data_IF_965349709181
#
_entry.id   IF_965349709181
#
_cell.length_a   1.000
_cell.length_b   1.000
_cell.length_c   1.000
_cell.angle_alpha   90.00
_cell.angle_beta   90.00
_cell.angle_gamma   90.00
#
_symmetry.space_group_name_H-M   'P 1'
#
loop_
_entity.id
_entity.type
_entity.pdbx_description
1 polymer ?
#
# COMPACT_ATOMS: atom_id res chain seq x y z
N UNK A 1 -33.69 -27.08 31.88
CA UNK A 1 -33.00 -26.19 31.73
C UNK A 1 -32.37 -25.51 30.07
N UNK A 2 -31.74 -26.21 29.41
CA UNK A 2 -31.61 -26.07 28.21
C UNK A 2 -32.88 -26.25 26.90
N UNK A 3 -34.02 -26.35 26.89
CA UNK A 3 -35.35 -25.88 26.07
C UNK A 3 -35.91 -24.61 26.13
N UNK A 4 -35.31 -23.44 27.05
CA UNK A 4 -35.59 -22.33 27.93
C UNK A 4 -34.44 -21.10 26.78
N UNK A 5 -34.20 -21.42 25.74
CA UNK A 5 -33.23 -21.06 24.51
C UNK A 5 -33.91 -20.78 23.72
N UNK A 6 -34.33 -19.15 23.67
CA UNK A 6 -35.05 -18.42 22.44
C UNK A 6 -34.02 -18.91 21.28
N UNK A 7 -33.93 -19.66 20.20
CA UNK A 7 -33.02 -19.70 19.05
C UNK A 7 -33.17 -18.90 18.22
N UNK A 8 -34.06 -17.62 18.54
CA UNK A 8 -34.42 -16.94 17.47
C UNK A 8 -33.65 -15.53 18.30
N UNK A 9 -33.89 -15.38 19.43
CA UNK A 9 -32.92 -14.23 19.85
C UNK A 9 -31.57 -14.37 19.40
N UNK A 10 -31.11 -15.57 19.83
CA UNK A 10 -29.48 -15.80 19.79
C UNK A 10 -29.29 -15.45 18.20
N UNK A 11 -29.76 -15.81 17.24
CA UNK A 11 -29.80 -15.67 15.95
C UNK A 11 -29.79 -14.30 15.36
N UNK A 12 -31.21 -13.39 16.05
CA UNK A 12 -31.43 -12.15 15.84
C UNK A 12 -29.84 -11.20 16.52
N UNK A 13 -29.90 -11.59 17.73
CA UNK A 13 -28.34 -11.18 18.15
C UNK A 13 -27.33 -11.42 17.59
N UNK A 14 -26.83 -12.24 17.19
CA UNK A 14 -25.51 -12.12 16.35
C UNK A 14 -25.75 -11.96 14.75
N UNK A 15 -26.63 -11.80 14.16
CA UNK A 15 -26.96 -11.26 12.94
C UNK A 15 -27.02 -9.44 13.17
N UNK A 16 -27.68 -8.80 14.39
CA UNK A 16 -27.54 -7.64 14.45
C UNK A 16 -26.06 -7.19 14.72
N UNK A 17 -25.42 -7.96 16.02
CA UNK A 17 -23.85 -7.83 16.19
C UNK A 17 -22.75 -7.74 15.01
N UNK A 18 -23.29 -8.94 14.11
CA UNK A 18 -22.01 -9.18 13.15
C UNK A 18 -22.22 -8.06 11.87
N UNK A 19 -23.78 -7.53 11.92
CA UNK A 19 -23.98 -6.45 10.45
C UNK A 19 -23.30 -5.35 11.23
N UNK A 20 -23.31 -4.89 12.82
CA UNK A 20 -22.49 -3.55 12.69
C UNK A 20 -21.60 -3.63 13.23
N UNK A 21 -20.75 -4.62 12.99
CA UNK A 21 -19.23 -4.56 12.95
C UNK A 21 -19.08 -4.60 11.31
N UNK A 22 -19.13 -5.06 10.07
CA UNK A 22 -19.19 -5.11 9.05
C UNK A 22 -19.35 -3.96 8.78
N UNK A 23 -20.54 -2.80 8.97
CA UNK A 23 -20.71 -1.35 9.24
C UNK A 23 -20.07 -0.36 9.21
N UNK A 24 -18.98 -1.25 10.59
CA UNK A 24 -17.72 -0.31 11.26
C UNK A 24 -16.30 -0.75 10.16
N UNK A 25 -16.46 -1.94 9.92
CA UNK A 25 -15.29 -2.27 9.43
C UNK A 25 -15.19 -1.66 7.59
N UNK A 26 -16.45 -1.40 7.30
CA UNK A 26 -16.81 -1.37 5.71
C UNK A 26 -16.30 0.76 5.95
N UNK A 27 -17.01 1.08 6.68
CA UNK A 27 -16.47 2.88 7.41
C UNK A 27 -15.22 2.76 7.22
N UNK A 28 -14.15 1.97 8.39
CA UNK A 28 -13.04 2.25 8.47
C UNK A 28 -11.96 1.83 6.87
N UNK A 29 -12.21 1.40 5.94
CA UNK A 29 -11.82 0.74 5.27
C UNK A 29 -12.11 1.75 3.72
N UNK A 30 -13.18 2.51 3.65
CA UNK A 30 -13.37 3.50 3.11
C UNK A 30 -12.21 4.75 3.48
N UNK A 31 -12.50 4.98 5.12
CA UNK A 31 -11.90 6.03 5.32
C UNK A 31 -11.02 6.33 5.09
N UNK A 32 -9.95 5.15 4.98
CA UNK A 32 -8.61 4.31 4.57
C UNK A 32 -8.32 4.68 3.36
N UNK A 33 -8.80 4.12 2.47
CA UNK A 33 -8.84 4.39 0.83
C UNK A 33 -9.00 5.70 0.77
N UNK A 34 -9.53 6.51 1.33
CA UNK A 34 -9.40 7.84 0.96
C UNK A 34 -8.61 9.13 1.56
N UNK A 35 -7.99 8.45 2.71
CA UNK A 35 -6.97 9.15 3.60
C UNK A 35 -5.53 8.71 2.88
N UNK A 36 -5.22 7.63 2.37
CA UNK A 36 -3.95 7.35 1.74
C UNK A 36 -4.52 7.22 0.24
N UNK A 37 -2.67 8.01 -0.14
CA UNK A 37 -3.29 8.75 -1.18
C UNK A 37 -2.23 7.80 -2.19
N UNK A 38 -3.30 6.76 -2.71
CA UNK A 38 -3.38 6.07 -3.79
C UNK A 38 -3.60 6.14 -5.58
N UNK A 39 -3.05 7.45 -5.44
CA UNK A 39 -3.30 7.83 -7.26
C UNK A 39 -2.26 7.39 -8.09
N UNK A 40 -2.30 7.98 -9.46
CA UNK A 40 -0.93 8.24 -10.32
C UNK A 40 -0.40 9.20 -10.02
N UNK A 41 1.14 8.76 -9.69
CA UNK A 41 1.74 9.92 -9.45
C UNK A 41 2.38 10.23 -10.75
N UNK A 42 3.02 11.62 -11.41
CA UNK A 42 4.25 11.71 -12.05
C UNK A 42 4.98 11.55 -11.30
N UNK A 43 6.44 10.62 -11.98
CA UNK A 43 7.73 10.61 -12.14
C UNK A 43 8.71 11.93 -13.38
N UNK A 44 9.28 12.27 -12.95
CA UNK A 44 10.18 13.07 -14.13
C UNK A 44 11.82 12.43 -13.76
N UNK A 45 11.68 11.39 -15.20
CA UNK A 45 13.17 10.86 -14.97
C UNK A 45 14.42 11.65 -15.98
N UNK A 46 15.52 11.82 -15.49
CA UNK A 46 16.53 12.98 -16.38
C UNK A 46 16.01 14.07 -16.47
N UNK A 47 14.71 14.62 -16.15
CA UNK A 47 14.41 16.25 -16.64
C UNK A 47 13.95 16.09 -18.17
N UNK A 48 14.09 14.50 -19.09
CA UNK A 48 13.40 14.48 -20.48
C UNK A 48 12.15 13.76 -20.55
N UNK A 49 11.89 12.24 -19.45
CA UNK A 49 10.90 11.88 -19.39
C UNK A 49 10.17 11.83 -18.70
N UNK A 50 8.26 12.13 -18.64
CA UNK A 50 7.50 11.71 -17.80
C UNK A 50 6.57 10.41 -17.77
N UNK A 51 6.35 9.99 -16.42
CA UNK A 51 6.10 8.86 -16.81
C UNK A 51 4.98 8.96 -15.80
N UNK A 52 3.68 8.06 -15.85
CA UNK A 52 2.54 8.15 -14.81
C UNK A 52 2.41 6.88 -14.13
N UNK A 53 2.62 6.43 -13.13
CA UNK A 53 2.81 5.46 -11.76
C UNK A 53 1.86 5.33 -11.04
N UNK A 54 1.75 4.01 -10.46
CA UNK A 54 0.56 4.14 -9.52
C UNK A 54 1.43 4.04 -7.84
N UNK A 55 0.70 5.21 -7.15
CA UNK A 55 1.45 5.33 -5.85
C UNK A 55 1.22 4.16 -5.19
N UNK A 56 2.60 4.42 -3.98
CA UNK A 56 2.38 2.77 -2.95
C UNK A 56 3.11 1.78 -3.37
N UNK A 57 4.02 1.95 -4.50
CA UNK A 57 4.91 0.78 -4.75
C UNK A 57 6.33 0.93 -4.46
N UNK A 58 7.72 0.38 -4.86
CA UNK A 58 8.69 0.89 -4.87
C UNK A 58 8.90 1.82 -6.01
N UNK A 59 9.89 2.53 -5.87
CA UNK A 59 10.70 3.52 -7.34
C UNK A 59 11.41 2.40 -7.86
N UNK A 60 12.00 1.38 -7.84
CA UNK A 60 12.68 -0.09 -8.78
C UNK A 60 11.11 -0.04 -9.67
N UNK A 61 10.16 -0.68 -9.16
CA UNK A 61 8.95 -1.50 -9.55
C UNK A 61 8.77 -0.51 -10.67
N UNK A 62 8.11 0.89 -9.79
CA UNK A 62 7.85 1.95 -10.99
C UNK A 62 8.33 2.16 -12.18
N UNK A 63 9.81 2.56 -12.05
CA UNK A 63 11.01 2.66 -13.21
C UNK A 63 10.90 1.15 -13.83
N UNK A 64 10.87 -0.01 -13.57
CA UNK A 64 9.99 -1.26 -14.32
C UNK A 64 9.23 -1.43 -15.09
N UNK A 65 8.25 -1.51 -14.63
CA UNK A 65 6.75 -0.90 -15.43
C UNK A 65 7.09 0.17 -16.51
N UNK A 66 7.53 1.55 -16.36
CA UNK A 66 8.24 2.64 -17.38
C UNK A 66 9.20 1.81 -18.48
N UNK A 67 9.57 0.38 -18.48
CA UNK A 67 10.50 -0.27 -19.40
C UNK A 67 11.63 0.81 -18.84
N UNK A 68 12.41 1.35 -17.89
CA UNK A 68 13.50 1.09 -17.11
C UNK A 68 13.84 0.40 -16.24
N UNK A 69 14.72 -0.79 -16.56
CA UNK A 69 15.50 -1.66 -15.72
C UNK A 69 16.86 -1.16 -15.19
N UNK A 70 16.76 -0.83 -13.79
CA UNK A 70 17.93 -1.12 -13.02
C UNK A 70 18.35 -2.11 -12.37
N UNK A 71 19.46 -2.64 -12.44
CA UNK A 71 20.29 -4.00 -12.06
C UNK A 71 20.00 -3.97 -10.28
N UNK A 72 19.64 -5.47 -10.35
CA UNK A 72 19.23 -5.67 -9.25
C UNK A 72 18.53 -6.63 -8.61
N UNK A 73 19.19 -7.50 -7.55
CA UNK A 73 19.37 -9.18 -7.01
C UNK A 73 18.56 -8.93 -5.78
N UNK A 74 17.95 -8.16 -4.96
CA UNK A 74 17.14 -8.31 -4.14
C UNK A 74 15.42 -7.50 -4.48
N UNK A 75 15.10 -7.48 -5.43
CA UNK A 75 13.65 -7.13 -6.04
C UNK A 75 12.57 -6.03 -5.32
N UNK A 76 13.61 -5.15 -4.94
CA UNK A 76 13.38 -3.76 -4.46
C UNK A 76 13.34 -3.85 -2.72
N UNK A 77 14.26 -4.72 -2.04
CA UNK A 77 14.21 -5.04 -0.29
C UNK A 77 15.17 -4.17 0.00
N UNK A 78 15.85 -3.33 -1.26
CA UNK A 78 16.89 -2.42 -0.27
C UNK A 78 18.08 -2.90 0.22
N UNK A 79 18.28 -3.86 -0.02
CA UNK A 79 19.19 -5.41 0.71
C UNK A 79 20.79 -5.28 -0.58
N UNK A 80 20.50 -5.12 -1.75
CA UNK A 80 21.75 -5.77 -2.46
C UNK A 80 22.73 -4.15 -3.13
N UNK A 81 22.23 -3.08 -2.39
CA UNK A 81 22.78 -2.07 -3.02
C UNK A 81 23.10 -1.91 -4.45
N UNK A 82 22.68 -2.61 -5.43
CA UNK A 82 23.01 -2.39 -6.82
C UNK A 82 22.27 -1.34 -7.60
N UNK A 83 20.75 -1.14 -7.23
CA UNK A 83 19.58 -0.61 -7.95
C UNK A 83 19.82 0.92 -7.63
N UNK A 84 20.97 1.58 -8.30
CA UNK A 84 21.66 3.19 -8.29
C UNK A 84 20.50 3.90 -8.66
N UNK A 85 20.03 4.78 -7.78
CA UNK A 85 19.62 5.83 -8.30
C UNK A 85 19.58 7.43 -7.71
N UNK A 86 19.19 8.40 -8.20
CA UNK A 86 19.62 9.94 -7.53
C UNK A 86 18.01 10.27 -7.57
N UNK A 87 17.21 10.72 -6.45
CA UNK A 87 16.13 11.57 -5.87
C UNK A 87 16.46 12.44 -5.66
N UNK A 88 16.31 13.75 -6.60
CA UNK A 88 16.11 15.04 -6.56
C UNK A 88 15.30 16.00 -5.96
N UNK A 89 13.75 15.41 -5.77
CA UNK A 89 12.97 15.92 -4.82
C UNK A 89 11.98 14.71 -4.63
N UNK A 90 11.05 14.93 -3.75
CA UNK A 90 9.60 14.06 -3.81
C UNK A 90 10.03 12.79 -2.96
N UNK A 91 11.23 12.12 -2.50
CA UNK A 91 12.02 10.76 -2.14
C UNK A 91 11.57 11.06 -0.51
N UNK A 92 11.24 11.72 0.47
CA UNK A 92 11.18 11.50 1.72
C UNK A 92 12.75 11.70 2.10
N UNK A 93 12.68 10.70 3.76
CA UNK A 93 14.32 10.95 4.00
C UNK A 93 14.55 9.36 4.07
N UNK A 94 16.00 9.65 3.64
CA UNK A 94 16.68 8.46 3.56
C UNK A 94 16.83 7.63 4.63
N UNK A 95 16.17 6.39 4.34
CA UNK A 95 16.42 4.98 5.21
C UNK A 95 17.83 4.66 5.46
N UNK A 96 18.14 3.96 6.70
CA UNK A 96 19.65 3.17 6.76
C UNK A 96 19.85 1.93 6.11
N UNK A 97 18.65 1.53 5.61
CA UNK A 97 18.77 0.64 4.15
C UNK A 97 19.82 0.82 2.79
N UNK A 98 19.31 2.59 2.71
CA UNK A 98 19.13 3.20 1.21
C UNK A 98 20.56 3.75 1.42
N UNK A 99 21.14 4.31 2.80
CA UNK A 99 22.69 4.54 3.45
C UNK A 99 23.93 3.91 2.40
N UNK A 100 23.70 2.33 2.06
CA UNK A 100 24.66 1.38 1.99
C UNK A 100 25.73 1.22 2.91
N UNK A 101 26.07 -0.45 2.57
CA UNK A 101 27.21 -0.72 3.82
C UNK A 101 28.46 -0.72 2.80
#
# INVERSE_FOLDING_TARGET
MLLAINQTVIILAAVVFTLVIILLVTMLVVAAKRLVNSGAVKLTINGEREVEVEAGGTLLGALQQANLFLPSACGGGGTCAMCKCQVMSGGGDILPTETGH
#
